data_IF_695012151264
#
_entry.id   IF_695012151264
#
_cell.length_a   1.000
_cell.length_b   1.000
_cell.length_c   1.000
_cell.angle_alpha   90.00
_cell.angle_beta   90.00
_cell.angle_gamma   90.00
#
_symmetry.space_group_name_H-M   'P 1'
#
loop_
_entity.id
_entity.type
_entity.pdbx_description
1 polymer ?
#
# COMPACT_ATOMS: atom_id res chain seq x y z
N UNK A 1 14.64 -46.33 4.77
CA UNK A 1 15.08 -44.82 4.79
C UNK A 1 13.95 -44.12 5.18
N UNK A 2 13.31 -43.52 6.44
CA UNK A 2 11.98 -43.62 6.58
C UNK A 2 11.54 -42.06 6.10
N UNK A 3 10.04 -41.84 5.41
CA UNK A 3 10.22 -40.92 5.08
C UNK A 3 10.32 -39.45 5.61
N UNK A 4 10.20 -39.61 7.19
CA UNK A 4 10.56 -38.51 8.25
C UNK A 4 11.49 -38.13 8.14
N UNK A 5 13.00 -38.64 7.60
CA UNK A 5 14.56 -38.16 7.43
C UNK A 5 14.83 -37.16 6.26
N UNK A 6 14.02 -37.31 5.47
CA UNK A 6 13.60 -36.32 3.60
C UNK A 6 12.94 -35.51 4.37
N UNK A 7 11.79 -35.48 5.10
CA UNK A 7 10.86 -34.15 5.11
C UNK A 7 11.39 -33.31 6.34
N UNK A 8 12.66 -33.63 7.09
CA UNK A 8 13.53 -33.16 8.58
C UNK A 8 14.70 -32.59 7.63
N UNK A 9 15.13 -33.19 6.29
CA UNK A 9 16.20 -32.48 5.91
C UNK A 9 15.41 -31.58 4.65
N UNK A 10 14.50 -31.32 4.11
CA UNK A 10 13.92 -30.01 3.63
C UNK A 10 13.40 -29.31 4.21
N UNK A 11 12.95 -29.51 5.47
CA UNK A 11 12.62 -28.45 6.48
C UNK A 11 13.77 -27.50 7.27
N UNK A 12 14.51 -28.35 7.61
CA UNK A 12 16.08 -28.02 8.30
C UNK A 12 16.83 -26.77 7.45
N UNK A 13 17.10 -26.29 6.46
CA UNK A 13 17.60 -25.23 6.63
C UNK A 13 16.42 -24.34 5.86
N UNK A 14 15.75 -24.43 5.87
CA UNK A 14 13.80 -23.39 5.76
C UNK A 14 14.00 -22.77 7.44
N UNK A 15 13.73 -23.42 7.79
CA UNK A 15 13.67 -23.41 10.08
C UNK A 15 14.92 -22.36 10.17
N UNK A 16 16.34 -22.71 9.64
CA UNK A 16 17.46 -21.83 9.74
C UNK A 16 17.32 -20.98 9.62
N UNK A 17 16.85 -20.54 8.27
CA UNK A 17 16.52 -19.04 7.49
C UNK A 17 15.15 -18.11 8.48
N UNK A 18 14.59 -18.80 8.69
CA UNK A 18 13.33 -18.25 9.31
C UNK A 18 13.76 -17.72 10.80
N UNK A 19 14.72 -18.75 11.32
CA UNK A 19 15.52 -18.29 12.88
C UNK A 19 15.88 -17.21 12.46
N UNK A 20 16.89 -16.98 11.51
CA UNK A 20 18.06 -16.30 11.04
C UNK A 20 17.52 -14.97 10.96
N UNK A 21 16.58 -14.61 10.01
CA UNK A 21 15.68 -13.51 9.60
C UNK A 21 14.80 -13.01 10.82
N UNK A 22 14.25 -14.14 11.77
CA UNK A 22 13.63 -13.71 13.28
C UNK A 22 15.09 -13.04 14.03
N UNK A 23 15.61 -13.59 14.09
CA UNK A 23 16.78 -13.06 14.98
C UNK A 23 17.62 -11.18 14.25
N UNK A 24 17.44 -11.16 13.12
CA UNK A 24 17.81 -10.01 12.09
C UNK A 24 16.57 -8.97 12.69
N UNK A 25 15.58 -9.34 12.54
CA UNK A 25 14.15 -8.71 13.22
C UNK A 25 14.20 -7.92 14.29
N UNK A 26 14.93 -8.44 15.13
CA UNK A 26 14.47 -8.34 16.77
C UNK A 26 15.77 -8.12 17.18
N UNK A 27 17.22 -8.07 16.19
CA UNK A 27 18.73 -8.01 16.72
C UNK A 27 18.71 -6.39 17.09
N UNK A 28 19.50 -6.38 18.27
CA UNK A 28 19.29 -5.30 19.25
C UNK A 28 20.09 -4.05 18.68
N UNK A 29 20.87 -3.81 17.71
CA UNK A 29 22.04 -2.47 17.99
C UNK A 29 21.54 -1.22 17.65
N UNK A 30 19.97 -1.24 17.69
CA UNK A 30 19.48 0.37 17.24
C UNK A 30 18.07 0.50 17.87
N UNK A 31 17.90 -0.50 19.09
CA UNK A 31 16.35 0.00 20.32
C UNK A 31 16.00 0.82 20.07
N UNK A 32 16.79 1.56 20.85
CA UNK A 32 16.32 3.19 21.13
C UNK A 32 15.67 4.00 20.05
N UNK A 33 16.21 4.12 18.91
CA UNK A 33 16.33 4.58 17.78
C UNK A 33 14.52 4.23 17.06
N UNK A 34 14.71 2.54 16.94
CA UNK A 34 13.13 1.92 16.68
C UNK A 34 12.13 2.19 16.99
N UNK A 35 12.17 1.81 18.50
CA UNK A 35 11.17 2.51 19.63
C UNK A 35 10.81 3.90 19.57
N UNK A 36 11.36 4.86 19.26
CA UNK A 36 11.08 6.41 18.86
C UNK A 36 10.13 6.26 17.49
N UNK A 37 10.79 5.81 16.59
CA UNK A 37 9.78 5.55 15.42
C UNK A 37 8.79 4.67 15.33
N UNK A 38 8.81 4.11 16.16
CA UNK A 38 7.44 3.01 16.34
C UNK A 38 6.47 3.86 17.28
N UNK A 39 6.78 4.23 18.43
CA UNK A 39 5.93 5.29 19.08
C UNK A 39 5.85 6.61 18.15
N UNK A 40 6.74 7.15 17.58
CA UNK A 40 6.17 8.28 16.58
C UNK A 40 5.12 7.57 16.02
N UNK A 41 5.36 6.67 14.79
CA UNK A 41 4.36 6.14 13.76
C UNK A 41 2.77 6.05 14.94
N UNK A 42 3.00 5.56 15.91
CA UNK A 42 1.68 5.05 16.27
C UNK A 42 0.89 6.43 16.85
N UNK A 43 1.80 7.45 17.41
CA UNK A 43 1.25 8.59 18.09
C UNK A 43 0.74 9.51 16.63
N UNK A 44 1.52 9.12 15.79
CA UNK A 44 0.82 10.07 14.18
C UNK A 44 -0.52 9.23 13.89
N UNK A 45 -0.18 7.69 13.86
CA UNK A 45 -1.71 6.96 13.78
C UNK A 45 -3.28 7.78 14.39
N UNK A 46 -2.61 7.85 15.75
CA UNK A 46 -3.88 8.05 16.76
C UNK A 46 -4.45 9.38 16.66
N UNK A 47 -3.58 10.04 16.63
CA UNK A 47 -4.13 12.03 16.16
C UNK A 47 -4.59 11.66 14.80
N UNK A 48 -4.04 11.26 13.36
CA UNK A 48 -4.75 10.88 12.64
C UNK A 48 -5.78 10.65 12.56
N UNK A 49 -6.39 9.62 13.20
CA UNK A 49 -8.03 9.16 13.82
C UNK A 49 -8.78 9.99 14.32
N UNK A 50 -8.30 11.23 15.47
CA UNK A 50 -8.68 12.10 15.78
C UNK A 50 -8.87 13.32 15.22
N UNK A 51 -7.78 13.46 14.04
CA UNK A 51 -8.31 14.75 12.93
C UNK A 51 -9.19 14.26 11.96
N UNK A 52 -9.40 12.57 11.61
CA UNK A 52 -10.30 12.44 10.67
C UNK A 52 -11.80 13.00 11.25
N UNK A 53 -12.13 11.83 12.40
CA UNK A 53 -12.99 12.40 13.70
C UNK A 53 -14.08 13.63 13.38
N UNK A 54 -12.70 14.89 13.76
CA UNK A 54 -13.00 15.86 13.64
C UNK A 54 -12.93 17.12 12.30
N UNK A 55 -12.69 16.07 11.25
CA UNK A 55 -12.91 16.65 10.20
C UNK A 55 -14.25 15.88 9.48
N UNK A 56 -15.06 15.21 9.86
CA UNK A 56 -16.08 14.33 9.58
C UNK A 56 -15.74 13.67 8.44
N UNK A 57 -14.61 12.77 8.33
CA UNK A 57 -14.37 12.33 7.34
C UNK A 57 -15.15 10.62 7.26
N UNK A 58 -15.41 10.34 6.30
CA UNK A 58 -16.45 9.06 6.37
C UNK A 58 -15.56 7.37 6.46
N UNK A 59 -14.25 7.60 5.76
CA UNK A 59 -13.18 6.39 6.46
C UNK A 59 -12.07 6.97 7.37
N UNK A 60 -12.35 6.66 8.51
CA UNK A 60 -11.21 7.29 9.76
C UNK A 60 -9.57 6.07 9.24
N UNK A 61 -10.21 4.92 8.85
CA UNK A 61 -8.91 4.27 8.93
C UNK A 61 -8.18 4.48 7.13
N UNK A 62 -8.34 5.44 6.79
CA UNK A 62 -7.73 5.65 5.77
C UNK A 62 -6.86 7.05 5.79
N UNK A 63 -7.27 7.65 6.54
CA UNK A 63 -6.37 8.76 7.45
C UNK A 63 -5.00 8.07 8.32
N UNK A 64 -5.93 6.93 9.52
CA UNK A 64 -4.84 5.96 10.15
C UNK A 64 -3.69 5.53 8.60
N UNK A 65 -4.21 4.86 7.46
CA UNK A 65 -2.97 4.83 6.73
C UNK A 65 -2.18 5.63 6.39
N UNK A 66 -3.04 7.48 5.90
CA UNK A 66 -1.71 7.88 5.64
C UNK A 66 -0.81 8.56 6.69
N UNK A 67 -1.35 8.68 8.21
CA UNK A 67 -0.49 8.90 9.30
C UNK A 67 0.57 7.58 9.39
N UNK A 68 0.29 6.66 9.31
CA UNK A 68 0.91 5.89 9.17
C UNK A 68 2.21 5.66 7.76
N UNK A 69 1.49 5.87 6.54
CA UNK A 69 2.04 5.62 5.29
C UNK A 69 3.31 6.65 5.31
N UNK A 70 3.19 8.19 5.73
CA UNK A 70 3.74 9.14 5.47
C UNK A 70 4.83 8.87 6.67
N UNK A 71 5.19 8.44 7.49
CA UNK A 71 5.58 8.86 8.51
C UNK A 71 7.29 8.59 8.59
N UNK A 72 8.20 9.35 8.56
CA UNK A 72 9.37 9.00 8.25
C UNK A 72 10.52 9.35 9.49
N UNK A 73 11.37 8.62 9.45
CA UNK A 73 12.38 8.77 10.64
C UNK A 73 13.07 10.12 10.83
N UNK A 74 12.84 11.05 9.54
CA UNK A 74 13.24 12.25 9.27
C UNK A 74 12.19 13.14 8.86
N UNK A 75 11.59 14.45 9.44
CA UNK A 75 10.83 15.14 9.50
C UNK A 75 10.74 16.07 7.98
N UNK A 76 11.96 16.54 7.13
CA UNK A 76 12.06 16.68 5.68
C UNK A 76 11.38 15.32 4.96
N UNK A 77 12.00 14.33 5.24
CA UNK A 77 11.23 12.99 4.09
C UNK A 77 9.45 12.85 4.48
N UNK A 78 9.40 12.85 5.74
CA UNK A 78 7.49 13.00 6.00
C UNK A 78 7.33 14.12 5.60
N UNK A 79 7.44 14.97 5.46
CA UNK A 79 6.94 16.47 4.79
C UNK A 79 6.92 16.69 3.11
N UNK A 80 8.15 16.08 2.47
CA UNK A 80 8.26 15.79 1.35
C UNK A 80 7.18 14.50 0.58
N UNK A 81 6.94 13.58 1.49
CA UNK A 81 6.10 12.51 1.29
C UNK A 81 5.31 12.89 1.76
N UNK A 82 4.52 13.69 2.91
CA UNK A 82 2.79 14.21 2.83
C UNK A 82 2.47 14.82 1.69
N UNK A 83 3.27 15.75 1.22
CA UNK A 83 3.10 17.10 0.04
C UNK A 83 2.82 16.04 -1.29
N UNK A 84 3.60 14.86 -1.55
CA UNK A 84 3.88 14.34 -2.90
C UNK A 84 2.32 13.38 -2.75
N UNK A 85 1.72 12.83 -1.52
CA UNK A 85 0.31 11.77 -1.38
C UNK A 85 -0.58 13.27 -1.39
N UNK A 86 -0.56 13.89 -1.21
CA UNK A 86 -1.73 15.21 -1.24
C UNK A 86 -2.13 15.30 -2.40
N UNK A 87 -0.65 15.78 -3.05
CA UNK A 87 -0.60 16.25 -4.44
C UNK A 87 -1.36 15.11 -5.64
N UNK A 88 -0.80 13.69 -5.14
CA UNK A 88 -0.86 12.77 -6.09
C UNK A 88 -2.36 12.57 -5.96
N UNK A 89 -2.99 12.17 -4.73
CA UNK A 89 -4.55 12.17 -4.15
C UNK A 89 -5.04 13.21 -5.05
N UNK A 90 -4.90 14.63 -4.55
CA UNK A 90 -5.59 15.56 -5.52
C UNK A 90 -5.86 15.45 -7.14
N UNK A 91 -4.75 15.04 -7.65
CA UNK A 91 -5.11 14.81 -8.77
C UNK A 91 -5.66 13.98 -9.65
N UNK A 92 -5.30 12.56 -8.68
CA UNK A 92 -6.36 11.51 -9.13
C UNK A 92 -7.69 11.16 -8.57
N UNK A 93 -8.05 12.39 -7.46
CA UNK A 93 -10.00 12.29 -7.39
C UNK A 93 -9.97 13.42 -8.28
N UNK A 94 -9.29 14.86 -8.72
CA UNK A 94 -9.74 15.36 -9.43
C UNK A 94 -10.30 15.03 -11.39
N UNK A 95 -9.20 13.97 -11.36
CA UNK A 95 -9.07 13.41 -12.61
C UNK A 95 -10.11 12.08 -12.75
N UNK A 96 -10.42 11.71 -11.58
CA UNK A 96 -11.84 10.56 -11.13
C UNK A 96 -13.23 11.51 -11.57
N UNK A 97 -13.35 12.62 -10.98
CA UNK A 97 -14.17 13.28 -11.07
C UNK A 97 -14.78 14.00 -12.39
N UNK A 98 -13.65 14.99 -13.09
CA UNK A 98 -13.11 14.99 -14.24
C UNK A 98 -13.53 13.65 -15.27
N UNK A 99 -13.55 12.48 -14.81
CA UNK A 99 -14.05 11.49 -15.95
C UNK A 99 -14.92 10.95 -15.52
N UNK A 100 -15.48 10.90 -14.22
CA UNK A 100 -17.44 10.38 -14.11
C UNK A 100 -18.32 11.79 -14.80
N UNK A 101 -17.66 12.56 -15.05
CA UNK A 101 -18.75 14.10 -15.82
C UNK A 101 -18.98 13.62 -17.25
N UNK A 102 -17.97 13.08 -17.85
CA UNK A 102 -18.20 12.54 -18.90
C UNK A 102 -18.31 10.87 -19.41
N UNK A 103 -18.07 9.92 -18.66
CA UNK A 103 -18.31 8.38 -19.05
C UNK A 103 -19.35 7.99 -18.80
N UNK A 104 -19.81 8.35 -17.98
CA UNK A 104 -21.26 7.49 -17.28
C UNK A 104 -21.24 5.68 -16.85
N UNK A 105 -22.24 5.35 -16.79
CA UNK A 105 -21.73 4.21 -16.26
C UNK A 105 -21.63 2.88 -17.16
N UNK A 106 -20.80 3.32 -18.07
CA UNK A 106 -20.51 1.73 -19.08
C UNK A 106 -19.11 1.47 -18.74
N UNK A 107 -19.33 0.14 -17.85
CA UNK A 107 -18.35 -0.45 -17.55
C UNK A 107 -16.84 -0.85 -18.46
N UNK A 108 -17.31 -0.84 -20.18
CA UNK A 108 -16.34 -0.19 -20.94
C UNK A 108 -15.42 0.46 -20.79
N UNK A 109 -16.29 1.82 -20.85
CA UNK A 109 -15.35 3.13 -20.81
C UNK A 109 -14.60 3.39 -19.69
N UNK A 110 -15.51 2.65 -18.39
CA UNK A 110 -14.89 2.84 -16.94
C UNK A 110 -13.84 2.18 -17.21
N UNK A 111 -13.81 0.79 -17.63
CA UNK A 111 -12.20 0.20 -18.11
C UNK A 111 -10.90 1.03 -19.21
N UNK A 112 -11.51 1.48 -19.96
CA UNK A 112 -10.94 2.18 -20.87
C UNK A 112 -10.11 3.03 -20.10
N UNK A 113 -10.95 4.23 -19.70
CA UNK A 113 -10.47 5.03 -18.65
C UNK A 113 -9.34 4.95 -17.56
N UNK A 114 -9.82 3.41 -16.30
CA UNK A 114 -8.72 2.85 -15.87
C UNK A 114 -7.47 2.25 -16.33
N UNK A 115 -7.46 1.84 -17.69
CA UNK A 115 -6.37 1.40 -18.22
C UNK A 115 -5.59 2.57 -18.44
N UNK A 116 -6.30 3.80 -19.35
CA UNK A 116 -5.10 4.53 -19.87
C UNK A 116 -4.64 5.14 -18.59
N UNK A 117 -5.38 5.99 -17.75
CA UNK A 117 -5.00 6.41 -16.38
C UNK A 117 -4.14 5.56 -15.53
N UNK A 118 -4.27 4.47 -15.28
CA UNK A 118 -3.65 3.44 -14.60
C UNK A 118 -2.40 3.37 -14.99
N UNK A 119 -2.15 3.30 -16.28
CA UNK A 119 -1.13 2.72 -16.89
C UNK A 119 -0.22 3.73 -16.98
N UNK A 120 -0.54 4.93 -17.55
CA UNK A 120 0.41 6.28 -17.40
C UNK A 120 0.69 7.06 -16.16
N UNK A 121 0.24 6.61 -14.84
CA UNK A 121 0.52 6.83 -14.15
C UNK A 121 1.31 5.72 -13.54
N UNK A 122 1.19 4.39 -13.75
CA UNK A 122 2.18 3.42 -13.28
C UNK A 122 3.94 3.70 -14.30
N UNK A 123 3.57 4.11 -15.49
CA UNK A 123 4.63 4.38 -16.20
C UNK A 123 5.60 5.73 -15.63
N UNK A 124 4.52 6.47 -15.25
CA UNK A 124 5.00 7.59 -14.50
C UNK A 124 5.58 7.50 -13.18
N UNK A 125 5.14 6.43 -12.27
CA UNK A 125 5.95 6.16 -10.83
C UNK A 125 7.15 5.35 -11.42
N UNK A 126 7.20 4.84 -12.16
CA UNK A 126 8.66 3.83 -12.76
C UNK A 126 9.43 4.59 -13.33
N UNK A 127 9.20 5.73 -13.76
CA UNK A 127 10.33 7.00 -14.86
C UNK A 127 10.65 8.01 -13.90
N UNK A 128 9.16 8.75 -13.34
CA UNK A 128 9.59 9.85 -12.74
C UNK A 128 9.77 10.28 -11.53
N UNK A 129 10.54 11.33 -11.16
CA UNK A 129 11.12 11.60 -10.23
C UNK A 129 10.28 12.19 -9.20
N UNK A 130 9.00 12.35 -9.24
CA UNK A 130 7.86 12.07 -8.06
C UNK A 130 7.08 10.82 -7.91
N UNK A 131 7.97 9.57 -8.28
CA UNK A 131 7.21 8.59 -8.21
C UNK A 131 5.86 8.38 -7.62
N UNK A 132 6.38 8.61 -6.33
CA UNK A 132 5.14 8.58 -5.09
C UNK A 132 3.90 9.61 -4.99
N UNK A 133 4.10 10.62 -6.13
CA UNK A 133 2.89 11.50 -6.16
C UNK A 133 2.05 10.66 -7.63
N UNK A 134 2.60 10.26 -8.27
CA UNK A 134 1.96 9.50 -9.89
C UNK A 134 1.37 8.26 -9.38
N UNK A 135 2.32 7.37 -8.29
CA UNK A 135 1.67 6.55 -7.70
C UNK A 135 0.36 6.76 -6.78
N UNK A 136 -0.05 7.99 -5.98
CA UNK A 136 -0.91 8.16 -5.58
C UNK A 136 -2.20 8.88 -6.41
N UNK A 137 -1.64 9.42 -7.44
CA UNK A 137 -2.80 10.41 -8.73
C UNK A 137 -3.76 8.26 -9.12
N UNK A 138 -2.89 7.45 -9.78
CA UNK A 138 -3.07 6.20 -10.18
C UNK A 138 -4.25 5.73 -9.09
N UNK A 139 -3.57 5.27 -8.05
CA UNK A 139 -4.44 4.81 -7.02
C UNK A 139 -5.66 5.53 -6.41
N UNK A 140 -5.71 6.86 -6.29
CA UNK A 140 -7.17 7.59 -6.13
C UNK A 140 -8.17 7.26 -7.02
N UNK A 141 -7.66 7.67 -8.56
CA UNK A 141 -8.01 7.36 -9.88
C UNK A 141 -9.09 5.91 -9.29
N UNK A 142 -8.58 5.37 -9.36
CA UNK A 142 -9.11 4.10 -9.66
C UNK A 142 -9.86 3.60 -8.50
N UNK A 143 -9.99 3.87 -7.02
CA UNK A 143 -10.83 3.83 -6.31
C UNK A 143 -11.81 4.75 -6.02
N UNK A 144 -11.94 5.45 -6.76
CA UNK A 144 -12.87 6.92 -6.79
C UNK A 144 -13.55 6.20 -7.82
N UNK A 145 -13.04 5.63 -8.77
CA UNK A 145 -13.27 5.46 -10.21
C UNK A 145 -14.91 4.34 -9.85
N UNK A 146 -13.92 2.84 -9.08
CA UNK A 146 -14.57 1.56 -8.85
C UNK A 146 -15.70 1.70 -7.80
N UNK A 147 -15.38 2.53 -6.92
CA UNK A 147 -15.94 2.76 -5.61
C UNK A 147 -17.40 3.58 -6.09
N UNK A 148 -17.40 4.64 -6.83
CA UNK A 148 -18.65 4.92 -7.50
C UNK A 148 -19.06 4.56 -8.99
N UNK A 149 -18.88 3.41 -9.49
CA UNK A 149 -19.14 2.87 -10.90
C UNK A 149 -20.80 3.12 -11.32
N UNK A 150 -22.05 3.35 -10.40
CA UNK A 150 -22.97 3.24 -10.66
C UNK A 150 -23.51 4.46 -9.55
N UNK A 151 -23.05 4.90 -9.05
CA UNK A 151 -23.34 6.35 -8.27
C UNK A 151 -23.22 7.22 -9.28
N UNK A 152 -24.16 8.29 -8.98
CA UNK A 152 -24.96 9.55 -9.58
C UNK A 152 -23.68 10.89 -8.69
N UNK A 153 -23.09 11.82 -9.81
CA UNK A 153 -21.78 12.03 -9.79
C UNK A 153 -21.79 12.85 -8.25
N UNK A 154 -23.13 13.28 -7.64
CA UNK A 154 -22.83 13.77 -6.02
C UNK A 154 -22.28 12.97 -5.48
N UNK A 155 -22.29 11.87 -5.43
CA UNK A 155 -21.80 10.57 -4.79
C UNK A 155 -20.35 10.91 -5.24
N UNK A 156 -19.52 10.27 -6.35
CA UNK A 156 -18.73 10.70 -6.92
C UNK A 156 -17.86 11.82 -6.28
N UNK A 157 -18.33 13.21 -6.28
CA UNK A 157 -17.83 14.16 -5.65
C UNK A 157 -17.70 13.80 -4.10
N UNK A 158 -18.17 13.15 -3.41
CA UNK A 158 -18.26 13.23 -2.31
C UNK A 158 -17.35 12.16 -1.91
N UNK A 159 -17.04 11.26 -2.93
CA UNK A 159 -15.88 10.18 -2.74
C UNK A 159 -14.72 11.05 -2.77
N UNK A 160 -14.38 11.48 -4.29
CA UNK A 160 -13.21 12.27 -4.09
C UNK A 160 -12.95 13.49 -3.03
N UNK A 161 -13.80 14.32 -2.78
CA UNK A 161 -13.43 15.11 -1.12
C UNK A 161 -13.30 14.80 0.23
N UNK A 162 -13.81 13.42 0.28
CA UNK A 162 -13.50 12.42 1.61
C UNK A 162 -12.21 12.03 1.38
N UNK A 163 -11.86 11.50 0.06
CA UNK A 163 -10.17 10.93 -0.42
C UNK A 163 -9.23 11.92 -0.06
N UNK A 164 -9.37 12.91 0.05
CA UNK A 164 -8.54 14.31 0.29
C UNK A 164 -8.35 14.35 1.57
N UNK A 165 -9.63 14.83 1.77
CA UNK A 165 -10.03 14.80 3.27
C UNK A 165 -8.81 14.06 4.59
N UNK A 166 -9.01 12.97 3.89
CA UNK A 166 -8.63 11.58 4.92
C UNK A 166 -7.15 11.53 4.52
N UNK A 167 -6.55 11.72 3.30
CA UNK A 167 -5.25 11.58 3.44
C UNK A 167 -4.68 12.98 3.79
N UNK A 168 -5.29 14.60 3.68
CA UNK A 168 -5.08 15.70 4.40
C UNK A 168 -5.14 15.12 6.09
N UNK A 169 -5.92 14.81 6.63
CA UNK A 169 -6.01 14.63 7.86
C UNK A 169 -4.65 13.64 8.49
N UNK A 170 -4.40 12.68 7.73
CA UNK A 170 -3.52 11.98 8.30
C UNK A 170 -2.14 12.64 8.18
N UNK A 171 -1.95 13.19 6.91
CA UNK A 171 -0.69 13.87 6.86
C UNK A 171 -0.41 14.92 7.80
N UNK A 172 -1.63 16.28 7.96
CA UNK A 172 -1.36 16.67 9.04
C UNK A 172 -0.87 16.24 10.36
N UNK A 173 -1.52 14.76 11.07
CA UNK A 173 -1.02 14.45 12.29
C UNK A 173 -0.02 13.99 11.97
N UNK A 174 0.31 13.27 10.83
CA UNK A 174 1.56 12.52 10.70
C UNK A 174 3.13 14.06 10.61
N UNK A 175 2.75 15.29 10.52
CA UNK A 175 3.69 15.99 10.18
C UNK A 175 3.76 17.05 11.78
N UNK A 176 2.82 16.71 12.22
CA UNK A 176 2.60 17.27 13.11
C UNK A 176 3.46 16.67 14.58
N UNK A 177 3.14 15.67 14.80
CA UNK A 177 3.75 14.27 15.34
C UNK A 177 5.40 14.75 15.31
N UNK A 178 5.91 14.40 13.80
CA UNK A 178 7.29 14.37 13.39
C UNK A 178 8.15 15.95 13.73
N UNK A 179 6.81 17.18 13.81
CA UNK A 179 8.01 17.95 14.49
C UNK A 179 8.20 18.44 16.19
N UNK A 180 7.08 17.91 16.80
CA UNK A 180 7.14 17.46 18.24
C UNK A 180 7.77 16.53 18.53
N UNK A 181 8.23 15.60 17.27
CA UNK A 181 9.60 14.65 18.13
C UNK A 181 10.82 15.24 17.42
N UNK A 182 10.95 16.13 16.76
CA UNK A 182 12.15 16.70 16.38
C UNK A 182 12.65 17.76 16.91
N UNK A 183 11.77 18.79 17.77
CA UNK A 183 11.86 19.39 18.95
C UNK A 183 12.43 19.13 20.23
N UNK A 184 11.96 17.54 20.23
CA UNK A 184 11.93 17.13 21.83
C UNK A 184 12.90 15.93 21.91
N UNK A 185 12.81 15.63 20.99
CA UNK A 185 13.44 14.01 21.51
C UNK A 185 14.66 13.92 20.28
N UNK A 186 14.50 14.61 18.98
CA UNK A 186 16.24 14.24 18.05
C UNK A 186 16.39 15.83 18.09
N UNK A 187 16.57 16.95 19.05
CA UNK A 187 17.41 18.28 18.80
C UNK A 187 19.25 17.72 18.11
N UNK A 188 19.18 17.96 16.85
CA UNK A 188 20.40 17.94 16.17
C UNK A 188 20.36 17.00 15.16
N UNK A 189 19.55 16.07 14.91
CA UNK A 189 19.19 15.52 13.79
C UNK A 189 19.04 15.92 12.19
N UNK A 190 18.42 17.57 12.47
CA UNK A 190 17.74 18.13 11.43
C UNK A 190 18.68 18.67 10.73
N UNK A 191 20.08 17.91 10.52
CA UNK A 191 21.44 17.83 9.47
C UNK A 191 20.95 18.16 7.90
N UNK A 192 20.77 19.60 7.21
CA UNK A 192 21.19 19.46 5.72
C UNK A 192 21.18 18.80 5.12
N UNK A 193 22.11 17.57 5.21
CA UNK A 193 22.13 16.14 4.02
C UNK A 193 21.02 15.62 3.24
N UNK A 194 19.90 16.62 3.43
CA UNK A 194 18.21 15.97 2.88
C UNK A 194 17.76 16.10 1.47
N UNK A 195 18.28 17.35 1.30
CA UNK A 195 18.06 17.67 -0.18
C UNK A 195 19.15 16.88 -1.03
N UNK A 196 19.77 15.92 -0.79
CA UNK A 196 20.70 15.28 -2.09
C UNK A 196 19.68 13.91 -2.90
N UNK A 197 18.43 14.65 -3.16
CA UNK A 197 17.81 13.97 -4.19
C UNK A 197 18.41 12.82 -4.86
N UNK A 198 18.42 11.50 -4.18
CA UNK A 198 18.14 10.35 -4.98
C UNK A 198 17.50 10.09 -6.11
N UNK A 199 17.93 10.69 -7.36
CA UNK A 199 17.26 10.65 -8.65
C UNK A 199 16.73 9.01 -8.53
N UNK A 200 15.60 8.29 -8.60
CA UNK A 200 15.74 6.89 -8.88
C UNK A 200 16.31 6.60 -10.17
N UNK A 201 17.11 5.59 -10.01
CA UNK A 201 17.95 4.87 -11.26
C UNK A 201 17.21 4.72 -12.31
N UNK A 202 17.80 5.33 -13.46
CA UNK A 202 16.52 4.99 -14.71
C UNK A 202 15.98 6.48 -15.32
N UNK A 203 15.53 7.27 -13.98
CA UNK A 203 14.97 8.74 -14.17
C UNK A 203 15.47 9.52 -15.21
N UNK A 204 15.33 9.23 -16.37
CA UNK A 204 16.29 10.07 -17.71
C UNK A 204 14.60 10.39 -18.86
N UNK A 205 14.99 11.75 -19.22
CA UNK A 205 14.22 11.89 -20.09
C UNK A 205 13.88 11.04 -21.53
N UNK A 206 13.60 9.82 -21.27
CA UNK A 206 14.04 8.86 -22.37
C UNK A 206 12.66 7.88 -22.30
N UNK A 207 12.25 6.59 -23.07
CA UNK A 207 11.46 5.63 -23.02
C UNK A 207 11.80 4.75 -23.14
N UNK A 208 11.47 4.12 -21.55
CA UNK A 208 11.80 2.41 -20.79
C UNK A 208 11.16 1.68 -21.32
N UNK A 209 11.42 0.75 -22.20
CA UNK A 209 10.57 -0.15 -22.88
C UNK A 209 10.16 -1.18 -22.02
N UNK A 210 10.98 -1.37 -20.59
CA UNK A 210 10.77 -1.98 -19.38
C UNK A 210 9.23 -1.64 -18.83
N UNK A 211 9.12 -0.25 -18.48
CA UNK A 211 8.57 0.75 -17.89
C UNK A 211 6.92 0.73 -18.34
N UNK A 212 7.20 0.23 -19.77
CA UNK A 212 6.19 0.90 -20.86
C UNK A 212 5.45 -0.90 -20.88
N UNK A 213 6.30 -1.92 -20.68
CA UNK A 213 5.55 -3.03 -20.57
C UNK A 213 4.82 -3.74 -19.12
N UNK A 214 5.42 -3.02 -18.33
CA UNK A 214 4.98 -3.04 -16.90
C UNK A 214 4.04 -2.40 -16.45
N UNK A 215 4.07 -1.06 -16.86
CA UNK A 215 2.65 -0.21 -17.23
C UNK A 215 1.41 -0.88 -17.97
N UNK A 216 1.98 -1.35 -19.45
CA UNK A 216 0.60 -1.91 -20.19
C UNK A 216 0.22 -3.51 -19.07
N UNK A 217 0.88 -4.15 -18.96
CA UNK A 217 0.71 -5.06 -17.67
C UNK A 217 -0.23 -4.55 -16.23
N UNK A 218 -0.42 -3.77 -15.83
CA UNK A 218 -1.39 -2.93 -14.93
C UNK A 218 -2.18 -2.38 -15.79
N UNK A 219 -2.02 -1.46 -16.95
CA UNK A 219 -3.34 -1.47 -17.86
C UNK A 219 -4.52 -2.16 -18.03
N UNK A 220 -3.89 -3.49 -18.51
CA UNK A 220 -4.62 -4.65 -18.59
C UNK A 220 -5.16 -5.09 -17.73
N UNK A 221 -4.70 -5.35 -16.53
CA UNK A 221 -5.58 -5.66 -14.95
C UNK A 221 -6.33 -4.38 -14.74
N UNK A 222 -6.40 -3.01 -14.70
CA UNK A 222 -7.35 -2.57 -14.42
C UNK A 222 -8.28 -2.25 -15.43
N UNK A 223 -8.28 -2.18 -16.76
CA UNK A 223 -9.26 -2.30 -17.76
C UNK A 223 -10.42 -3.79 -17.45
N UNK A 224 -9.77 -4.89 -16.87
CA UNK A 224 -10.86 -5.74 -16.75
C UNK A 224 -11.72 -5.50 -15.62
N UNK A 225 -10.94 -4.78 -14.03
CA UNK A 225 -11.69 -4.84 -13.34
C UNK A 225 -12.82 -4.20 -13.73
N UNK A 226 -13.57 -3.42 -14.20
CA UNK A 226 -15.10 -2.75 -13.96
C UNK A 226 -15.89 -3.72 -15.21
N UNK A 227 -15.65 -5.14 -15.27
CA UNK A 227 -16.22 -5.86 -16.05
C UNK A 227 -16.34 -6.93 -15.14
N UNK A 228 -15.60 -7.21 -13.86
CA UNK A 228 -15.82 -7.87 -12.89
C UNK A 228 -16.44 -7.74 -11.98
N UNK A 229 -16.25 -6.00 -11.78
CA UNK A 229 -17.15 -5.62 -10.32
C UNK A 229 -18.14 -5.73 -9.68
N UNK A 230 -19.31 -6.28 -11.20
CA UNK A 230 -20.86 -6.53 -10.51
C UNK A 230 -20.97 -7.78 -10.24
N UNK A 231 -20.17 -8.76 -10.51
CA UNK A 231 -19.97 -10.06 -9.90
C UNK A 231 -19.19 -10.19 -8.20
N UNK A 232 -18.06 -9.45 -8.01
CA UNK A 232 -17.29 -9.16 -7.23
C UNK A 232 -17.31 -8.24 -5.89
N UNK A 233 -18.45 -7.24 -6.48
CA UNK A 233 -18.44 -6.28 -5.42
C UNK A 233 -17.07 -5.01 -5.93
N UNK A 234 -17.76 -3.78 -5.89
CA UNK A 234 -16.89 -2.97 -6.14
C UNK A 234 -15.33 -2.29 -5.01
N UNK A 235 -15.91 -2.60 -3.69
CA UNK A 235 -15.05 -2.97 -2.67
C UNK A 235 -13.57 -4.06 -2.84
N UNK A 236 -13.89 -4.96 -3.66
CA UNK A 236 -12.84 -5.85 -4.04
C UNK A 236 -11.92 -5.63 -5.29
N UNK A 237 -12.54 -4.95 -5.82
CA UNK A 237 -12.28 -4.34 -7.53
C UNK A 237 -11.54 -3.44 -7.13
N UNK A 238 -11.48 -2.71 -6.39
CA UNK A 238 -10.86 -1.40 -5.81
C UNK A 238 -9.58 -2.09 -4.71
N UNK A 239 -9.74 -3.14 -4.12
CA UNK A 239 -8.65 -3.36 -3.13
C UNK A 239 -7.64 -4.08 -4.31
N UNK A 240 -8.08 -5.25 -5.36
CA UNK A 240 -7.84 -5.40 -6.40
C UNK A 240 -6.27 -4.66 -7.12
N UNK A 241 -7.21 -3.15 -7.92
CA UNK A 241 -6.65 -2.25 -7.98
C UNK A 241 -5.32 -1.70 -7.29
N UNK A 242 -5.56 -1.33 -6.12
CA UNK A 242 -4.07 -0.81 -5.20
C UNK A 242 -3.29 -2.17 -5.19
N UNK A 243 -3.82 -3.03 -5.29
CA UNK A 243 -2.76 -4.46 -5.31
C UNK A 243 -1.98 -4.31 -6.74
N UNK A 244 -2.56 -4.56 -7.89
CA UNK A 244 -1.98 -4.49 -8.83
C UNK A 244 -0.84 -3.42 -9.22
N UNK A 245 -1.20 -2.08 -8.99
CA UNK A 245 -0.46 -1.14 -9.00
C UNK A 245 0.83 -1.50 -8.09
N UNK A 246 0.23 -1.41 -6.58
CA UNK A 246 1.57 -1.69 -5.68
C UNK A 246 2.21 -2.45 -5.73
N UNK A 247 2.26 -3.87 -6.34
CA UNK A 247 2.63 -5.03 -6.46
C UNK A 247 4.03 -4.76 -7.44
N UNK A 248 3.50 -3.93 -8.51
CA UNK A 248 4.70 -3.71 -9.64
C UNK A 248 5.19 -2.46 -9.46
N UNK A 249 5.00 -1.41 -8.20
CA UNK A 249 6.56 -1.16 -7.63
C UNK A 249 7.37 -1.16 -7.33
N UNK A 250 7.93 -1.71 -7.86
CA UNK A 250 9.88 -2.22 -8.25
C UNK A 250 10.36 -1.40 -8.94
N UNK A 251 11.87 -1.10 -8.86
CA UNK A 251 13.01 -0.66 -9.35
C UNK A 251 13.08 -1.12 -10.69
N UNK A 252 13.05 -0.12 -11.72
CA UNK A 252 13.30 -0.32 -13.04
C UNK A 252 14.53 -1.84 -13.50
N UNK A 253 15.46 -0.85 -12.88
CA UNK A 253 16.59 -2.75 -12.93
C UNK A 253 16.58 -3.62 -12.54
N UNK A 254 15.46 -3.92 -11.74
CA UNK A 254 14.81 -5.40 -11.37
C UNK A 254 14.06 -5.32 -12.09
N UNK A 255 13.02 -4.74 -12.81
CA UNK A 255 12.53 -5.23 -14.06
C UNK A 255 13.12 -5.66 -15.12
N UNK A 256 13.93 -5.09 -15.52
CA UNK A 256 15.39 -5.68 -16.46
C UNK A 256 15.83 -7.26 -16.09
N UNK A 257 16.05 -7.73 -15.40
CA UNK A 257 16.76 -8.41 -14.74
C UNK A 257 15.56 -9.94 -14.64
N UNK A 258 14.51 -9.51 -14.43
CA UNK A 258 13.37 -10.77 -14.82
C UNK A 258 12.29 -10.28 -13.95
N UNK A 259 11.45 -11.43 -13.92
CA UNK A 259 9.74 -11.46 -12.92
C UNK A 259 10.20 -11.39 -11.54
N UNK A 260 11.57 -11.71 -10.74
CA UNK A 260 11.70 -12.01 -9.73
C UNK A 260 11.17 -10.75 -8.71
N UNK A 261 11.27 -9.72 -9.40
CA UNK A 261 11.32 -9.01 -8.39
C UNK A 261 9.76 -9.03 -7.87
N UNK A 262 8.82 -8.45 -8.73
CA UNK A 262 7.56 -8.50 -8.50
C UNK A 262 7.36 -9.89 -7.81
N UNK A 263 7.62 -11.19 -8.29
CA UNK A 263 7.15 -12.03 -7.68
C UNK A 263 7.41 -12.00 -6.36
N UNK A 264 8.28 -11.74 -5.67
CA UNK A 264 8.84 -11.74 -4.36
C UNK A 264 8.26 -10.24 -3.71
N UNK A 265 7.84 -9.30 -4.19
CA UNK A 265 6.87 -8.42 -3.41
C UNK A 265 5.99 -8.71 -3.47
N UNK A 266 4.73 -9.44 -4.57
CA UNK A 266 3.91 -10.33 -4.28
C UNK A 266 3.27 -11.22 -3.60
N UNK A 267 4.88 -12.14 -3.21
CA UNK A 267 4.69 -13.33 -1.74
C UNK A 267 4.79 -11.74 -0.60
N UNK A 268 5.37 -11.10 -0.28
CA UNK A 268 5.58 -10.50 0.40
C UNK A 268 4.36 -9.52 1.41
N UNK A 269 3.62 -9.09 0.19
CA UNK A 269 2.57 -8.62 0.21
C UNK A 269 1.38 -9.43 1.14
N UNK A 270 1.54 -11.10 0.38
CA UNK A 270 0.45 -12.07 0.55
C UNK A 270 0.32 -12.19 1.98
N UNK A 271 1.75 -12.51 2.45
CA UNK A 271 2.20 -13.17 3.77
C UNK A 271 1.92 -12.01 4.68
N UNK A 272 2.37 -10.84 4.62
CA UNK A 272 2.16 -9.15 5.32
C UNK A 272 0.69 -9.55 5.84
N UNK A 273 -0.28 -9.73 4.82
CA UNK A 273 -1.63 -9.80 4.93
C UNK A 273 -2.33 -10.64 5.30
N UNK A 274 -1.93 -11.96 4.92
CA UNK A 274 -2.32 -13.01 5.76
C UNK A 274 -1.87 -13.18 7.31
N UNK A 275 -0.90 -12.67 7.87
CA UNK A 275 -0.35 -12.71 9.18
C UNK A 275 -1.24 -11.40 9.87
N UNK A 276 -1.31 -10.19 9.38
CA UNK A 276 -2.05 -9.43 9.48
C UNK A 276 -3.61 -9.77 9.73
N UNK A 277 -4.32 -10.22 9.13
CA UNK A 277 -5.89 -10.41 8.54
C UNK A 277 -5.70 -11.68 10.04
N UNK A 278 -4.86 -12.76 9.83
CA UNK A 278 -4.96 -14.00 11.21
C UNK A 278 -4.89 -13.76 12.59
N UNK A 279 -3.49 -12.76 12.61
CA UNK A 279 -3.06 -12.32 13.79
C UNK A 279 -4.49 -10.77 14.43
N UNK A 280 -4.91 -10.03 13.60
CA UNK A 280 -5.88 -9.44 13.71
C UNK A 280 -6.90 -9.82 14.36
N UNK A 281 -7.41 -10.77 13.63
CA UNK A 281 -9.04 -11.65 14.05
C UNK A 281 -8.52 -12.46 15.60
N UNK A 282 -7.50 -13.01 15.61
CA UNK A 282 -7.42 -13.60 16.83
C UNK A 282 -7.43 -12.62 17.86
N UNK A 283 -6.53 -10.85 17.57
CA UNK A 283 -6.34 -10.46 18.68
C UNK A 283 -7.92 -9.60 19.41
N UNK A 284 -8.61 -9.81 17.95
CA UNK A 284 -10.46 -9.40 17.88
C UNK A 284 -10.65 -10.12 19.19
N UNK A 285 -10.20 -11.41 19.38
CA UNK A 285 -11.11 -12.52 20.44
C UNK A 285 -10.60 -12.02 21.66
N UNK A 286 -9.68 -11.28 21.70
CA UNK A 286 -8.76 -10.62 22.97
C UNK A 286 -9.59 -9.69 23.46
N UNK A 287 -10.28 -8.78 22.49
CA UNK A 287 -10.78 -7.50 22.96
C UNK A 287 -11.92 -7.59 23.20
N UNK A 288 -12.83 -8.61 23.07
CA UNK A 288 -13.69 -9.04 23.35
C UNK A 288 -15.02 -7.76 23.64
N UNK A 289 -14.62 -6.61 22.49
CA UNK A 289 -15.52 -5.45 22.34
C UNK A 289 -15.22 -4.58 23.57
N UNK A 290 -13.99 -4.99 24.33
CA UNK A 290 -13.52 -3.45 25.06
C UNK A 290 -12.64 -2.28 24.64
N UNK A 291 -13.12 -1.03 23.82
CA UNK A 291 -12.49 -0.56 23.41
C UNK A 291 -10.84 -0.03 24.09
N UNK A 292 -10.75 0.09 25.51
CA UNK A 292 -9.15 -0.06 25.70
C UNK A 292 -8.25 -1.06 25.22
N UNK A 293 -9.06 -2.29 25.44
CA UNK A 293 -8.17 -3.62 25.02
C UNK A 293 -8.11 -3.42 23.38
N UNK A 294 -9.38 -3.51 22.85
CA UNK A 294 -9.33 -2.91 21.32
C UNK A 294 -7.70 -1.95 20.76
N UNK A 295 -7.68 -0.78 21.16
CA UNK A 295 -6.93 0.15 20.98
C UNK A 295 -5.29 0.06 21.80
N UNK A 296 -5.12 -1.14 22.69
CA UNK A 296 -4.03 -1.51 22.95
C UNK A 296 -3.40 -2.74 21.98
N UNK A 297 -4.64 -3.33 21.35
CA UNK A 297 -3.93 -4.70 20.36
C UNK A 297 -3.82 -3.76 18.92
N UNK A 298 -4.36 -2.63 18.72
CA UNK A 298 -4.80 -2.16 17.34
C UNK A 298 -3.02 -1.62 17.74
N UNK A 299 -2.13 -0.85 18.68
CA UNK A 299 -1.26 0.10 18.74
C UNK A 299 -0.42 -1.77 18.55
N UNK A 300 -0.07 -2.48 19.47
CA UNK A 300 0.85 -3.75 19.53
C UNK A 300 0.86 -3.75 18.11
N UNK A 301 -0.10 -3.97 16.93
CA UNK A 301 -0.21 -4.29 15.77
C UNK A 301 0.74 -3.55 14.90
N UNK A 302 0.56 -2.01 15.27
CA UNK A 302 1.40 -0.84 14.26
C UNK A 302 2.50 -0.87 14.82
N UNK A 303 2.91 -1.14 15.90
CA UNK A 303 4.36 -1.02 16.38
C UNK A 303 5.16 -2.10 16.37
N UNK A 304 4.14 -3.46 15.95
CA UNK A 304 5.33 -4.59 15.57
C UNK A 304 5.25 -4.65 14.07
N UNK A 305 4.34 -3.97 13.20
CA UNK A 305 4.57 -3.79 11.82
C UNK A 305 5.41 -2.72 11.61
N UNK A 306 5.73 -1.82 12.03
CA UNK A 306 6.91 -0.88 11.71
C UNK A 306 8.13 -1.28 12.37
N UNK A 307 8.04 -1.93 13.59
CA UNK A 307 9.06 -2.98 14.06
C UNK A 307 10.23 -3.81 12.76
N UNK A 308 9.15 -4.60 12.28
CA UNK A 308 9.47 -5.59 11.31
C UNK A 308 9.61 -4.24 9.86
N UNK A 309 9.19 -3.62 9.63
CA UNK A 309 9.02 -2.35 8.87
C UNK A 309 10.34 -1.79 8.52
N UNK A 310 10.94 -1.55 9.93
CA UNK A 310 12.36 -0.73 10.02
C UNK A 310 13.67 -1.63 10.24
N UNK A 311 13.40 -3.20 10.44
CA UNK A 311 14.45 -3.78 10.31
C UNK A 311 15.49 -3.86 9.43
N UNK A 312 15.05 -3.50 8.33
CA UNK A 312 16.07 -3.42 7.09
C UNK A 312 16.12 -4.49 6.34
N UNK A 313 15.84 -5.18 6.47
CA UNK A 313 15.89 -6.94 6.42
C UNK A 313 14.90 -6.74 5.10
N UNK A 314 15.22 -8.29 3.94
CA UNK A 314 14.09 -9.00 2.65
C UNK A 314 12.96 -8.87 3.45
N UNK A 315 12.51 -9.16 4.24
CA UNK A 315 11.02 -9.10 4.71
C UNK A 315 10.58 -7.88 5.51
N UNK A 316 11.10 -6.82 5.24
CA UNK A 316 10.66 -5.50 5.85
C UNK A 316 9.34 -4.63 5.46
N UNK A 317 8.99 -5.69 4.14
CA UNK A 317 7.47 -4.84 3.59
C UNK A 317 6.25 -5.77 4.00
N UNK A 318 6.72 -7.07 4.40
CA UNK A 318 5.85 -7.67 5.18
C UNK A 318 5.10 -6.87 6.49
N UNK A 319 5.91 -6.21 7.07
CA UNK A 319 5.63 -5.30 8.68
C UNK A 319 4.68 -4.20 7.78
N UNK A 320 5.16 -3.91 7.22
CA UNK A 320 3.86 -2.20 6.33
C UNK A 320 2.57 -3.09 6.38
N UNK A 321 2.72 -4.25 5.28
CA UNK A 321 1.28 -4.81 5.26
C UNK A 321 0.50 -5.32 6.46
N UNK A 322 1.29 -5.90 7.68
CA UNK A 322 0.72 -6.34 8.83
C UNK A 322 0.11 -5.00 9.50
N UNK A 323 0.75 -3.68 9.70
CA UNK A 323 0.14 -2.83 9.91
C UNK A 323 -1.20 -2.36 9.41
N UNK A 324 -0.57 -2.17 8.22
CA UNK A 324 -2.21 -1.60 7.37
C UNK A 324 -3.31 -2.63 7.80
N UNK A 325 -3.40 -3.53 7.60
CA UNK A 325 -4.41 -4.53 7.98
C UNK A 325 -4.65 -4.31 9.44
N UNK A 326 -3.94 -4.52 10.54
CA UNK A 326 -4.12 -4.12 11.99
C UNK A 326 -5.02 -2.90 11.92
N UNK A 327 -5.04 -1.78 10.94
CA UNK A 327 -5.61 -0.39 10.84
C UNK A 327 -6.80 -0.87 10.35
N UNK A 328 -6.83 -1.50 9.15
CA UNK A 328 -8.34 -1.76 8.09
C UNK A 328 -9.23 -2.67 9.58
N UNK A 329 -8.65 -3.61 10.31
CA UNK A 329 -9.36 -4.10 11.64
C UNK A 329 -10.04 -3.42 12.47
N UNK A 330 -9.16 -2.78 12.90
CA UNK A 330 -9.12 -2.30 14.51
C UNK A 330 -9.25 -0.82 14.54
N UNK A 331 -9.57 0.06 13.12
CA UNK A 331 -10.04 1.46 12.91
C UNK A 331 -11.16 1.50 12.08
N UNK A 332 -12.41 0.65 12.65
CA UNK A 332 -13.77 1.22 11.61
C UNK A 332 -14.00 2.26 11.71
N UNK A 333 -15.39 3.10 10.80
CA UNK A 333 -15.60 4.05 10.94
C UNK A 333 -16.06 4.55 12.63
N UNK A 334 -16.62 3.56 13.10
CA UNK A 334 -17.01 3.43 14.52
C UNK A 334 -16.49 2.67 15.29
N UNK A 335 -15.60 3.06 16.47
CA UNK A 335 -14.74 2.40 17.42
C UNK A 335 -15.14 0.86 18.03
N UNK A 336 -17.22 1.18 18.26
CA UNK A 336 -17.40 0.21 18.81
C UNK A 336 -17.51 -1.15 17.85
N UNK A 337 -17.53 -0.77 16.82
CA UNK A 337 -17.68 -2.20 15.66
C UNK A 337 -16.55 -2.67 15.33
N UNK A 338 -15.46 -2.36 15.70
CA UNK A 338 -13.79 -3.36 15.13
C UNK A 338 -14.32 -4.73 14.30
N UNK A 339 -13.96 -5.03 13.58
CA UNK A 339 -14.40 -6.10 12.91
C UNK A 339 -13.27 -6.85 12.34
N UNK A 340 -13.29 -8.21 12.20
CA UNK A 340 -12.63 -8.69 10.89
C UNK A 340 -12.49 -8.84 9.85
N UNK A 341 -13.98 -8.40 9.32
CA UNK A 341 -14.57 -8.87 7.56
C UNK A 341 -13.97 -7.85 6.71
N UNK A 342 -13.44 -6.39 7.34
CA UNK A 342 -12.49 -5.57 6.13
C UNK A 342 -11.05 -5.86 6.25
N UNK A 343 -10.27 -7.00 7.19
CA UNK A 343 -9.02 -7.84 6.95
C UNK A 343 -9.11 -8.58 5.97
N UNK A 344 -10.05 -9.79 5.95
CA UNK A 344 -10.45 -10.21 5.15
C UNK A 344 -11.16 -10.24 3.76
N UNK A 345 -11.69 -9.15 3.52
CA UNK A 345 -11.93 -8.59 2.31
C UNK A 345 -11.19 -7.95 1.26
N UNK A 346 -9.65 -7.35 2.40
CA UNK A 346 -8.82 -6.68 2.01
C UNK A 346 -7.62 -7.95 1.24
N UNK A 347 -7.77 -9.13 1.85
CA UNK A 347 -6.90 -10.44 1.65
C UNK A 347 -7.10 -10.69 0.15
N UNK A 348 -8.99 -11.17 -0.20
CA UNK A 348 -9.49 -11.34 -1.04
C UNK A 348 -9.04 -10.55 -2.12
N UNK A 349 -9.41 -9.11 -2.62
CA UNK A 349 -9.26 -8.13 -3.22
C UNK A 349 -7.59 -8.22 -3.31
N UNK A 350 -6.70 -8.63 -2.21
CA UNK A 350 -4.97 -8.99 -3.02
C UNK A 350 -4.86 -10.34 -3.78
N UNK A 351 -5.08 -11.42 -3.56
CA UNK A 351 -5.51 -12.09 -4.19
C UNK A 351 -6.04 -12.12 -5.58
N UNK A 352 -7.19 -11.57 -5.75
CA UNK A 352 -8.08 -11.06 -7.04
C UNK A 352 -6.83 -10.67 -7.69
N UNK A 353 -6.20 -9.33 -7.48
CA UNK A 353 -5.58 -8.46 -8.13
C UNK A 353 -3.78 -9.52 -8.56
N UNK A 354 -3.47 -10.15 -7.61
CA UNK A 354 -1.94 -11.04 -7.38
C UNK A 354 -2.16 -11.82 -8.64
N UNK A 355 -3.60 -12.86 -8.67
CA UNK A 355 -4.50 -13.55 -9.74
C UNK A 355 -4.16 -12.84 -11.24
N UNK A 356 -5.07 -11.62 -11.71
CA UNK A 356 -5.14 -10.90 -12.57
C UNK A 356 -3.52 -10.45 -13.05
N UNK A 357 -2.67 -10.14 -12.02
CA UNK A 357 -1.12 -10.15 -12.41
C UNK A 357 -0.80 -10.84 -13.63
N UNK A 358 -0.44 -12.33 -12.40
CA UNK A 358 -0.38 -13.29 -12.65
C UNK A 358 -0.59 -14.03 -14.21
N UNK A 359 -1.65 -14.44 -14.34
CA UNK A 359 -2.59 -14.38 -15.74
C UNK A 359 -1.99 -13.58 -16.53
N UNK A 360 -2.12 -11.99 -16.31
CA UNK A 360 -1.32 -10.96 -17.43
C UNK A 360 0.11 -11.07 -17.68
N UNK A 361 0.69 -11.49 -16.72
CA UNK A 361 2.19 -11.44 -16.59
C UNK A 361 2.59 -12.86 -17.95
N UNK A 362 1.70 -14.26 -17.45
CA UNK A 362 2.10 -15.16 -17.77
C UNK A 362 1.59 -15.40 -19.49
N UNK A 363 0.84 -14.79 -19.88
CA UNK A 363 0.69 -14.01 -21.30
C UNK A 363 1.57 -13.69 -22.38
N UNK A 364 2.09 -11.99 -21.56
CA UNK A 364 3.47 -11.38 -21.64
C UNK A 364 4.49 -12.55 -22.37
N UNK A 365 4.62 -13.79 -21.15
CA UNK A 365 5.59 -14.20 -20.82
C UNK A 365 5.87 -15.26 -22.55
N UNK A 366 4.19 -15.72 -22.45
CA UNK A 366 4.17 -16.58 -24.02
C UNK A 366 4.32 -15.76 -25.27
N UNK A 367 3.96 -14.70 -25.28
CA UNK A 367 3.86 -14.07 -26.56
C UNK A 367 5.61 -13.68 -26.77
N UNK A 368 6.41 -13.44 -25.75
CA UNK A 368 7.43 -13.00 -25.68
C UNK A 368 8.69 -13.98 -26.15
N UNK A 369 7.80 -15.24 -26.03
CA UNK A 369 8.56 -16.66 -26.23
C UNK A 369 8.79 -16.56 -27.77
N UNK A 370 7.27 -16.87 -27.89
CA UNK A 370 6.46 -16.69 -29.47
C UNK A 370 7.61 -16.22 -30.67
N UNK A 371 7.96 -14.76 -30.25
CA UNK A 371 8.00 -13.61 -30.90
C UNK A 371 9.70 -14.13 -31.07
N UNK A 372 10.70 -14.58 -30.44
CA UNK A 372 11.93 -15.28 -30.49
C UNK A 372 12.51 -16.67 -30.96
N UNK A 373 11.01 -17.08 -31.53
CA UNK A 373 11.16 -18.06 -32.26
C UNK A 373 11.13 -18.57 -33.77
N UNK A 374 11.05 -17.01 -34.27
CA UNK A 374 11.29 -16.93 -35.67
C UNK A 374 12.48 -16.64 -36.07
N UNK A 375 12.94 -17.63 -37.13
CA UNK A 375 14.40 -17.74 -37.36
C UNK A 375 15.14 -16.46 -37.94
#
# INVERSE_FOLDING_TARGET
MTVSSSVAAFLRPRIEYVRELFGQVFSGERRPQRLLDEVETLLSVALAIVFAHLLGAQNVGWAAFSGYMVMRSQLAESLNRGLLRITGTAAGAGLAWAFATWVGASSLWIGAGLALVGGLAQYATLTRRRSYAWLFTGLTFSMVVLDAMEAPLQEVTQFALTRLLEVVAGTAACIVVSLLFAWTLRPGIQGTQYFRRQRPEGSGPGWHRQAAIASLQVALCLGVLPMLAPQLGDELASQAAVTVMAAMLVPLTALAVGGGAVRRRSILRLTGCLLGAGSGALALLFSAGNAPATLLLMALGVMLGRHIENSGTKVAYIGTQLALVFLTVFVPDDFHFASSEPGWSRLEGILLGLVMLLVVRGLFGLLGRAGSREP
#
